data_IF_879086975143
#
_entry.id   IF_879086975143
#
_cell.length_a   1.000
_cell.length_b   1.000
_cell.length_c   1.000
_cell.angle_alpha   90.00
_cell.angle_beta   90.00
_cell.angle_gamma   90.00
#
_symmetry.space_group_name_H-M   'P 1'
#
loop_
_entity.id
_entity.type
_entity.pdbx_description
1 polymer ?
#
# COMPACT_ATOMS: atom_id res chain seq x y z
N UNK A 1 0.23 16.37 -30.91
CA UNK A 1 1.11 16.62 -31.11
C UNK A 1 1.78 15.31 -29.71
N UNK A 2 1.01 14.64 -29.32
CA UNK A 2 1.88 13.92 -27.81
C UNK A 2 1.75 12.60 -28.64
N UNK A 3 1.23 12.24 -29.66
CA UNK A 3 0.60 10.90 -30.33
C UNK A 3 1.94 10.18 -30.65
N UNK A 4 3.34 10.46 -32.01
CA UNK A 4 4.18 9.67 -31.90
C UNK A 4 5.11 9.70 -30.99
N UNK A 5 5.27 10.31 -29.92
CA UNK A 5 6.14 9.56 -29.12
C UNK A 5 6.08 8.24 -27.96
N UNK A 6 4.26 8.15 -27.82
CA UNK A 6 4.16 6.58 -27.64
C UNK A 6 4.11 5.40 -28.26
N UNK A 7 4.13 5.69 -29.72
CA UNK A 7 3.70 4.47 -30.59
C UNK A 7 5.22 4.28 -30.95
N UNK A 8 6.01 5.09 -30.58
CA UNK A 8 7.74 4.67 -30.99
C UNK A 8 8.44 4.11 -29.34
N UNK A 9 7.57 4.12 -28.53
CA UNK A 9 7.80 3.49 -27.17
C UNK A 9 7.39 2.32 -27.11
N UNK A 10 6.45 1.85 -27.47
CA UNK A 10 5.72 0.41 -27.77
C UNK A 10 6.55 -0.35 -28.59
N UNK A 11 6.71 0.25 -29.50
CA UNK A 11 7.75 -0.51 -30.52
C UNK A 11 9.01 -0.57 -30.10
N UNK A 12 9.93 0.10 -29.16
CA UNK A 12 11.02 -0.39 -28.85
C UNK A 12 10.90 -1.36 -27.71
N UNK A 13 9.58 -1.34 -26.99
CA UNK A 13 9.36 -2.33 -25.43
C UNK A 13 9.42 -3.89 -26.40
N UNK A 14 8.97 -3.75 -27.59
CA UNK A 14 8.93 -5.09 -28.20
C UNK A 14 9.96 -5.64 -28.56
N UNK A 15 10.59 -4.82 -29.68
CA UNK A 15 11.94 -5.24 -30.08
C UNK A 15 12.90 -5.52 -29.08
N UNK A 16 12.87 -4.80 -27.90
CA UNK A 16 13.81 -5.47 -27.15
C UNK A 16 14.04 -6.57 -25.93
N UNK A 17 12.47 -6.76 -26.76
CA UNK A 17 11.90 -8.17 -26.07
C UNK A 17 12.72 -9.51 -26.96
N UNK A 18 13.05 -9.22 -28.31
CA UNK A 18 12.86 -10.30 -29.14
C UNK A 18 14.16 -9.62 -29.69
N UNK A 19 14.79 -8.70 -29.38
CA UNK A 19 17.04 -8.66 -30.54
C UNK A 19 17.34 -7.57 -29.27
N UNK A 20 18.77 -9.00 -29.04
CA UNK A 20 19.53 -8.13 -28.07
C UNK A 20 20.21 -7.07 -29.01
N UNK A 21 19.85 -5.83 -29.02
CA UNK A 21 20.66 -4.83 -30.00
C UNK A 21 21.12 -3.52 -29.14
N UNK A 22 20.66 -3.41 -27.69
CA UNK A 22 21.40 -2.20 -27.28
C UNK A 22 21.82 -2.54 -25.13
N UNK A 23 22.68 -2.68 -24.86
CA UNK A 23 23.40 -3.16 -23.50
C UNK A 23 22.20 -1.98 -22.80
N UNK A 24 22.26 -0.80 -22.75
CA UNK A 24 21.63 0.06 -21.65
C UNK A 24 19.79 -0.39 -21.94
N UNK A 25 19.06 -0.40 -22.96
CA UNK A 25 17.84 -0.29 -23.32
C UNK A 25 17.41 -1.83 -22.38
N UNK A 26 18.12 -2.84 -23.12
CA UNK A 26 18.00 -4.37 -22.04
C UNK A 26 17.95 -4.25 -20.39
N UNK A 27 18.97 -3.73 -20.46
CA UNK A 27 19.19 -3.24 -18.63
C UNK A 27 18.18 -2.48 -18.20
N UNK A 28 17.48 -1.53 -18.95
CA UNK A 28 16.68 -0.50 -18.04
C UNK A 28 15.45 -1.43 -18.03
N UNK A 29 14.97 -2.08 -19.21
CA UNK A 29 13.85 -3.23 -19.12
C UNK A 29 13.67 -4.15 -18.18
N UNK A 30 14.54 -4.92 -17.45
CA UNK A 30 14.93 -6.21 -17.20
C UNK A 30 14.64 -5.68 -15.54
N UNK A 31 16.01 -4.41 -15.03
CA UNK A 31 16.45 -3.81 -13.46
C UNK A 31 14.97 -3.31 -13.01
N UNK A 32 14.52 -2.40 -14.15
CA UNK A 32 13.74 -1.17 -14.05
C UNK A 32 12.22 -1.30 -13.83
N UNK A 33 11.74 -2.05 -15.13
CA UNK A 33 10.49 -2.17 -16.12
C UNK A 33 9.75 -2.80 -15.32
N UNK A 34 10.56 -4.40 -15.31
CA UNK A 34 10.13 -5.58 -15.36
C UNK A 34 9.74 -6.02 -13.48
N UNK A 35 10.76 -5.32 -12.72
CA UNK A 35 10.35 -5.48 -11.16
C UNK A 35 8.89 -4.39 -10.81
N UNK A 36 9.07 -3.23 -11.53
CA UNK A 36 8.12 -2.68 -11.40
C UNK A 36 6.54 -3.16 -12.13
N UNK A 37 6.12 -4.00 -13.07
CA UNK A 37 5.14 -4.37 -14.05
C UNK A 37 4.93 -5.86 -13.00
N UNK A 38 5.58 -6.60 -12.51
CA UNK A 38 5.39 -7.41 -11.76
C UNK A 38 4.70 -6.93 -10.59
N UNK A 39 5.79 -6.35 -9.53
CA UNK A 39 4.89 -5.56 -8.56
C UNK A 39 3.68 -5.28 -8.26
N UNK A 40 3.50 -4.19 -9.67
CA UNK A 40 2.13 -3.48 -9.83
C UNK A 40 1.44 -4.47 -9.95
N UNK A 41 1.02 -6.15 -10.43
CA UNK A 41 -0.02 -7.16 -10.80
C UNK A 41 -0.06 -7.57 -9.38
N UNK A 42 1.23 -7.46 -8.57
CA UNK A 42 0.86 -7.98 -7.20
C UNK A 42 -0.08 -8.02 -6.55
N UNK A 43 0.71 -6.27 -6.36
CA UNK A 43 -0.14 -5.80 -5.07
C UNK A 43 -2.01 -5.31 -6.30
N UNK A 44 -1.89 -5.27 -7.20
CA UNK A 44 -3.30 -4.99 -7.58
C UNK A 44 -3.85 -6.04 -7.84
N UNK A 45 -3.74 -7.34 -7.77
CA UNK A 45 -3.97 -8.68 -7.74
C UNK A 45 -4.44 -8.59 -6.08
N UNK A 46 -3.83 -8.41 -4.65
CA UNK A 46 -4.03 -8.46 -3.55
C UNK A 46 -4.55 -7.65 -3.33
N UNK A 47 -4.94 -6.57 -3.66
CA UNK A 47 -5.51 -5.67 -3.89
C UNK A 47 -7.65 -5.94 -4.09
N UNK A 48 -7.26 -6.52 -5.29
CA UNK A 48 -9.00 -7.20 -5.45
C UNK A 48 -9.07 -7.63 -4.86
N UNK A 49 -8.13 -8.61 -4.30
CA UNK A 49 -8.52 -10.43 -3.45
C UNK A 49 -9.42 -10.01 -2.20
N UNK A 50 -8.39 -8.58 -1.72
CA UNK A 50 -8.65 -8.10 -0.17
C UNK A 50 -10.34 -7.26 -0.42
N UNK A 51 -10.48 -6.58 -1.47
CA UNK A 51 -11.79 -5.89 -1.95
C UNK A 51 -13.14 -7.33 -2.17
N UNK A 52 -12.49 -8.17 -2.96
CA UNK A 52 -13.54 -9.20 -2.88
C UNK A 52 -13.72 -10.36 -1.28
N UNK A 53 -12.96 -10.15 -0.69
CA UNK A 53 -13.34 -10.96 0.91
C UNK A 53 -14.16 -9.69 1.65
N UNK A 54 -13.75 -8.18 1.31
CA UNK A 54 -14.50 -7.25 2.41
C UNK A 54 -16.40 -7.45 1.72
N UNK A 55 -16.50 -7.13 0.07
CA UNK A 55 -17.54 -7.49 -0.04
C UNK A 55 -18.30 -8.19 -0.01
N UNK A 56 -17.39 -9.22 0.07
CA UNK A 56 -18.07 -10.85 0.78
C UNK A 56 -19.31 -10.55 2.06
N UNK A 57 -17.61 -10.41 2.83
CA UNK A 57 -18.03 -10.84 4.05
C UNK A 57 -19.42 -9.24 5.14
N UNK A 58 -19.29 -7.87 4.28
CA UNK A 58 -20.04 -7.41 4.47
C UNK A 58 -21.41 -7.24 3.67
N UNK A 59 -21.60 -8.23 2.40
CA UNK A 59 -22.48 -8.08 1.45
C UNK A 59 -22.89 -7.17 0.83
N UNK A 60 -21.92 -6.26 1.07
CA UNK A 60 -22.19 -5.04 0.20
C UNK A 60 -21.61 -4.51 -0.90
N UNK A 61 -21.23 -4.22 -2.19
CA UNK A 61 -20.51 -4.58 -3.13
C UNK A 61 -19.73 -2.98 -3.42
N UNK A 62 -20.31 -2.34 -2.41
CA UNK A 62 -19.55 -0.76 -2.21
C UNK A 62 -18.19 -0.66 -0.91
N UNK A 63 -18.35 -2.16 -0.31
CA UNK A 63 -17.59 -2.11 0.76
C UNK A 63 -15.98 -1.64 0.36
N UNK A 64 -15.12 -1.32 0.54
CA UNK A 64 -13.63 -0.90 0.20
C UNK A 64 -12.78 -1.52 1.38
N UNK A 65 -11.64 -2.39 1.32
CA UNK A 65 -10.42 -2.72 2.35
C UNK A 65 -9.74 -1.36 3.22
N UNK A 66 -10.22 -0.45 2.48
CA UNK A 66 -10.14 0.77 3.41
C UNK A 66 -10.51 1.36 4.84
N UNK A 67 -12.03 0.90 4.90
CA UNK A 67 -13.04 1.23 5.85
C UNK A 67 -12.76 0.02 6.89
N UNK A 68 -11.92 -0.85 7.10
CA UNK A 68 -11.59 -1.83 7.99
C UNK A 68 -10.66 -1.17 8.86
N UNK A 69 -10.14 -0.23 9.20
CA UNK A 69 -8.82 0.40 9.81
C UNK A 69 -7.26 -0.41 9.82
N UNK A 70 -7.43 -1.18 8.55
CA UNK A 70 -5.75 -2.16 8.63
C UNK A 70 -5.13 -0.70 8.03
N UNK A 71 -5.56 -0.29 6.71
CA UNK A 71 -4.35 1.04 6.27
C UNK A 71 -4.01 1.43 7.15
N UNK A 72 -5.39 2.69 8.01
CA UNK A 72 -5.11 3.38 9.27
C UNK A 72 -3.73 2.78 10.07
N UNK A 73 -4.38 1.78 10.36
CA UNK A 73 -3.39 1.29 11.40
C UNK A 73 -1.84 1.45 10.75
N UNK A 74 -1.39 0.61 9.78
CA UNK A 74 -0.49 0.66 8.92
C UNK A 74 0.41 2.43 8.92
N UNK A 75 -0.54 2.75 8.63
CA UNK A 75 0.19 4.61 8.32
C UNK A 75 0.52 4.48 10.07
N UNK A 76 -0.64 4.84 10.86
CA UNK A 76 -0.24 5.09 12.14
C UNK A 76 1.33 4.87 12.90
N UNK A 77 1.35 3.11 12.40
CA UNK A 77 2.34 2.44 12.85
C UNK A 77 3.78 3.10 12.25
N UNK A 78 3.79 3.17 10.82
CA UNK A 78 4.83 3.62 10.14
C UNK A 78 5.31 5.26 10.75
N UNK A 79 4.03 5.65 10.83
CA UNK A 79 4.85 7.38 10.80
C UNK A 79 4.94 7.44 12.37
N UNK A 80 4.39 6.44 13.16
CA UNK A 80 5.42 6.33 14.70
C UNK A 80 6.72 6.35 15.00
N UNK A 81 6.81 5.03 14.32
CA UNK A 81 7.88 4.50 14.17
C UNK A 81 9.63 5.84 13.41
N UNK A 82 8.92 6.21 12.35
CA UNK A 82 9.39 7.05 11.46
C UNK A 82 10.14 7.76 11.88
N UNK A 83 9.22 8.53 12.89
CA UNK A 83 9.56 9.95 13.38
C UNK A 83 10.22 9.65 15.19
N UNK A 84 9.66 8.85 16.01
CA UNK A 84 10.11 8.24 17.23
C UNK A 84 11.26 7.49 17.34
N UNK A 85 11.62 6.33 16.40
CA UNK A 85 12.83 5.93 16.27
C UNK A 85 12.87 5.45 15.05
N UNK A 86 13.84 6.77 14.53
CA UNK A 86 14.60 6.52 13.08
C UNK A 86 15.56 5.59 12.95
N UNK A 87 15.77 4.81 13.22
CA UNK A 87 16.77 3.39 13.30
C UNK A 87 16.25 2.34 13.35
N UNK A 88 14.54 2.02 13.36
CA UNK A 88 14.29 1.06 13.27
C UNK A 88 13.24 1.38 11.47
N UNK A 89 13.93 2.35 10.61
CA UNK A 89 13.06 2.23 9.49
C UNK A 89 13.34 1.11 8.52
N UNK A 90 14.63 0.40 8.70
CA UNK A 90 14.99 -0.72 7.87
C UNK A 90 13.68 -1.67 8.38
N UNK A 91 12.68 -1.88 9.29
CA UNK A 91 12.16 -2.71 9.70
C UNK A 91 10.80 -2.36 9.46
N UNK A 92 10.61 -1.23 8.74
CA UNK A 92 9.05 -0.37 8.61
C UNK A 92 8.21 -1.16 8.14
N UNK A 93 8.41 -2.03 7.05
CA UNK A 93 7.59 -3.12 6.51
C UNK A 93 6.69 -3.97 7.44
N UNK A 94 7.79 -4.80 8.17
CA UNK A 94 7.77 -5.76 9.25
C UNK A 94 6.56 -4.68 10.18
N UNK A 95 6.78 -3.64 10.78
CA UNK A 95 5.87 -2.50 11.80
C UNK A 95 4.66 -2.25 10.94
N UNK A 96 4.77 -1.64 9.65
CA UNK A 96 3.16 -2.02 8.91
C UNK A 96 2.64 -3.11 8.83
N UNK A 97 2.92 -4.03 8.75
CA UNK A 97 2.13 -5.58 8.53
C UNK A 97 1.47 -5.67 10.28
N UNK A 98 2.56 -5.42 11.25
CA UNK A 98 2.29 -5.32 12.04
C UNK A 98 0.95 -4.20 12.65
N UNK A 99 1.21 -3.29 12.50
CA UNK A 99 0.11 -1.88 12.60
C UNK A 99 -0.98 -2.27 11.56
N UNK A 100 -1.12 -3.05 10.55
CA UNK A 100 -2.25 -3.64 10.11
C UNK A 100 -3.33 -4.15 10.94
N UNK A 101 -2.57 -5.06 11.38
CA UNK A 101 -2.95 -6.62 12.05
C UNK A 101 -3.61 -5.72 13.00
N UNK A 102 -2.97 -4.66 14.23
CA UNK A 102 -4.00 -4.22 15.17
C UNK A 102 -5.09 -3.63 14.50
N UNK A 103 -4.88 -3.08 13.78
CA UNK A 103 -5.75 -1.77 13.39
C UNK A 103 -7.28 -2.83 13.11
N UNK A 104 -7.27 -3.85 12.11
CA UNK A 104 -8.10 -5.11 12.07
C UNK A 104 -8.11 -6.08 13.22
N UNK A 105 -7.63 -5.95 14.12
CA UNK A 105 -8.18 -6.52 15.66
C UNK A 105 -8.52 -5.68 16.43
N UNK A 106 -8.10 -4.31 16.24
CA UNK A 106 -9.28 -3.18 16.78
C UNK A 106 -10.79 -3.28 16.44
N UNK A 107 -11.19 -2.94 15.58
CA UNK A 107 -11.99 -3.50 14.77
C UNK A 107 -13.04 -4.27 14.99
N UNK A 108 -12.42 -5.45 15.40
CA UNK A 108 -12.57 -7.02 15.35
C UNK A 108 -13.62 -6.99 16.95
N UNK A 109 -12.59 -6.41 17.45
CA UNK A 109 -13.28 -6.50 19.02
C UNK A 109 -14.14 -5.69 19.50
N UNK A 110 -13.92 -4.47 18.63
CA UNK A 110 -15.33 -3.49 18.81
C UNK A 110 -16.51 -3.69 18.06
N UNK A 111 -16.65 -4.57 17.11
CA UNK A 111 -17.49 -5.13 16.23
C UNK A 111 -18.86 -6.29 17.27
N UNK A 112 -17.83 -6.31 18.12
CA UNK A 112 -18.50 -7.61 19.56
C UNK A 112 -18.34 -8.76 19.39
N UNK A 113 -17.00 -9.16 19.45
CA UNK A 113 -16.02 -10.50 19.61
C UNK A 113 -17.29 -11.90 19.80
N UNK A 114 -18.17 -11.91 20.86
CA UNK A 114 -18.71 -12.33 21.20
C UNK A 114 -20.34 -12.80 21.25
N UNK A 115 -20.94 -11.92 20.39
CA UNK A 115 -22.50 -11.95 20.12
C UNK A 115 -22.89 -11.21 18.49
N UNK A 116 -23.04 -11.94 17.48
CA UNK A 116 -23.60 -12.01 16.17
C UNK A 116 -23.10 -10.86 15.66
N UNK A 117 -21.93 -10.69 15.03
CA UNK A 117 -21.29 -9.60 13.93
C UNK A 117 -22.15 -9.37 12.51
N UNK A 118 -22.96 -8.08 12.92
CA UNK A 118 -23.09 -7.38 11.48
C UNK A 118 -22.61 -6.85 10.86
N UNK A 119 -22.70 -7.24 9.70
CA UNK A 119 -21.65 -6.11 8.69
C UNK A 119 -21.75 -4.58 9.20
N UNK A 120 -22.89 -4.36 9.24
CA UNK A 120 -23.26 -2.65 9.72
C UNK A 120 -22.27 -2.44 11.30
N UNK A 121 -22.43 -3.49 11.88
CA UNK A 121 -21.13 -2.75 13.12
C UNK A 121 -19.57 -2.79 12.90
N UNK A 122 -19.43 -3.97 12.16
CA UNK A 122 -18.15 -3.81 11.78
C UNK A 122 -17.77 -2.59 10.46
N UNK A 123 -18.41 -2.17 9.72
CA UNK A 123 -18.57 -1.31 9.05
C UNK A 123 -18.22 0.02 10.21
N UNK A 124 -19.21 -0.03 10.66
CA UNK A 124 -19.15 1.62 12.00
C UNK A 124 -17.70 1.51 12.53
N UNK A 125 -17.89 0.44 13.20
CA UNK A 125 -16.31 0.23 14.08
C UNK A 125 -15.12 0.60 13.27
N UNK A 126 -15.39 -0.21 11.94
CA UNK A 126 -13.88 0.35 10.96
C UNK A 126 -13.79 1.71 10.70
N UNK A 127 -14.85 2.50 10.48
CA UNK A 127 -14.84 3.92 10.00
C UNK A 127 -14.70 4.92 10.91
N UNK A 128 -14.67 4.23 12.54
CA UNK A 128 -14.68 4.86 13.63
C UNK A 128 -12.87 4.82 14.09
N UNK A 129 -12.42 3.73 14.29
CA UNK A 129 -10.73 3.31 14.16
C UNK A 129 -10.30 4.20 12.78
N UNK A 130 -10.44 3.97 11.54
CA UNK A 130 -10.22 4.25 10.49
C UNK A 130 -10.06 6.24 10.68
N UNK A 131 -11.16 6.61 11.50
CA UNK A 131 -10.84 8.45 11.88
C UNK A 131 -10.10 8.24 12.71
N UNK A 132 -10.21 7.61 14.21
CA UNK A 132 -9.35 7.72 14.70
C UNK A 132 -7.71 7.40 15.09
N UNK A 133 -7.48 6.46 14.11
CA UNK A 133 -6.02 6.27 13.42
C UNK A 133 -5.20 7.63 12.77
N UNK A 134 -6.36 8.06 11.64
CA UNK A 134 -6.23 8.95 11.05
C UNK A 134 -6.02 10.02 11.70
N UNK A 135 -6.50 10.32 12.35
CA UNK A 135 -6.60 11.74 13.08
C UNK A 135 -5.12 11.99 13.92
N UNK A 136 -4.59 10.01 14.76
CA UNK A 136 -3.73 10.26 15.24
C UNK A 136 -2.26 10.61 15.16
N UNK A 137 -2.32 10.15 13.45
CA UNK A 137 -1.12 9.80 12.16
C UNK A 137 -1.24 11.62 11.97
N UNK A 138 -2.18 12.51 11.17
CA UNK A 138 -2.44 14.07 10.99
C UNK A 138 -1.67 14.53 12.55
N UNK A 139 -2.26 14.33 13.85
CA UNK A 139 -1.35 14.91 14.60
C UNK A 139 -0.07 15.22 14.67
N UNK A 140 0.49 13.58 14.63
CA UNK A 140 1.88 13.19 14.80
C UNK A 140 2.30 14.31 13.85
N UNK A 141 2.10 14.47 12.76
CA UNK A 141 2.74 14.88 11.56
C UNK A 141 2.98 15.82 11.68
N UNK A 142 1.85 16.69 12.48
CA UNK A 142 1.66 18.47 12.09
C UNK A 142 2.76 18.95 13.18
N UNK A 143 2.78 18.12 14.37
CA UNK A 143 3.79 18.36 15.47
C UNK A 143 5.44 17.89 15.25
N UNK A 144 5.61 17.53 13.78
CA UNK A 144 6.94 17.16 13.53
C UNK A 144 7.32 17.50 12.18
N UNK A 145 6.95 18.83 11.74
CA UNK A 145 7.05 19.48 10.69
C UNK A 145 8.60 18.68 9.92
N UNK A 146 9.43 18.71 10.52
CA UNK A 146 10.85 18.67 9.87
C UNK A 146 10.79 16.94 9.58
N UNK A 147 10.35 15.83 9.86
CA UNK A 147 10.15 14.85 8.99
C UNK A 147 9.38 14.95 7.93
N UNK A 148 8.25 15.39 7.79
CA UNK A 148 7.02 15.38 7.00
C UNK A 148 7.52 14.65 5.49
N UNK A 149 8.72 15.34 5.09
CA UNK A 149 8.90 14.74 3.64
C UNK A 149 9.20 13.47 3.34
N UNK A 150 9.87 12.37 4.55
CA UNK A 150 9.71 11.82 4.57
C UNK A 150 8.78 10.37 4.66
N UNK A 151 8.17 10.87 5.68
CA UNK A 151 6.57 10.62 5.78
C UNK A 151 5.72 10.32 4.83
N UNK A 152 5.67 11.75 4.25
CA UNK A 152 4.74 12.13 3.05
C UNK A 152 5.06 10.75 1.96
N UNK A 153 6.44 10.78 1.46
CA UNK A 153 6.73 8.95 0.31
C UNK A 153 6.18 7.97 0.92
N UNK A 154 6.27 7.38 1.92
CA UNK A 154 5.66 6.41 2.57
C UNK A 154 4.25 6.80 2.52
N UNK A 155 3.89 7.89 3.10
CA UNK A 155 1.90 7.29 2.80
C UNK A 155 1.28 7.61 1.46
N UNK A 156 2.20 8.45 0.61
CA UNK A 156 1.67 8.17 -1.14
C UNK A 156 2.06 7.05 -1.32
N UNK A 157 3.03 6.60 -1.10
CA UNK A 157 3.17 4.90 -1.83
C UNK A 157 3.98 5.38 -3.23
N UNK A 158 5.37 4.43 -3.96
CA UNK A 158 5.66 4.50 -5.01
C UNK A 158 6.12 3.16 -5.32
N UNK A 159 5.57 2.56 -6.62
CA UNK A 159 6.56 1.31 -7.23
C UNK A 159 8.32 2.42 -7.66
N UNK A 160 8.27 3.63 -7.29
CA UNK A 160 9.28 4.18 -8.27
C UNK A 160 10.68 3.37 -7.60
N UNK A 161 11.44 2.63 -7.01
CA UNK A 161 12.52 2.33 -6.44
C UNK A 161 12.45 0.31 -6.25
N UNK A 162 11.24 -0.29 -7.00
CA UNK A 162 11.23 -1.42 -6.79
C UNK A 162 12.52 -2.24 -7.64
N UNK A 163 12.93 -3.09 -6.87
CA UNK A 163 13.96 -3.77 -7.21
C UNK A 163 13.65 -5.57 -7.13
N UNK A 164 14.07 -6.20 -7.77
CA UNK A 164 14.18 -7.34 -7.75
C UNK A 164 14.12 -8.38 -6.23
N UNK A 165 15.03 -8.08 -5.55
CA UNK A 165 14.22 -8.22 -4.34
C UNK A 165 13.70 -7.89 -3.69
N UNK A 166 13.14 -7.04 -3.43
CA UNK A 166 12.16 -6.36 -3.06
C UNK A 166 10.52 -7.02 -3.48
N UNK A 167 10.75 -7.75 -4.43
CA UNK A 167 9.67 -8.50 -5.64
C UNK A 167 9.34 -9.73 -4.67
N UNK A 168 11.03 -10.25 -4.56
CA UNK A 168 10.79 -12.02 -4.27
C UNK A 168 10.70 -11.96 -2.82
N UNK A 169 11.15 -10.84 -1.79
CA UNK A 169 11.09 -10.99 -0.83
C UNK A 169 9.81 -11.32 0.08
#
# INVERSE_FOLDING_TARGET
>A
EIMPSLVGSEMCIRDSFFTSINNKQTFLIHNVRMPRMIGGLLIGGALALAGLLMQAITRNPLASPQIFGVNSGASFVIVLVTILIPSLGNYATYLAFLGAFIGGLTVYVLSGSTKKITPIKLALAGMAIHLFFSSLTQGIIILNEDSNTTVMFWLVGSLNGLKWTAVLS
#
